data_IF_301655878394
#
_entry.id   IF_301655878394
#
_cell.length_a   1.000
_cell.length_b   1.000
_cell.length_c   1.000
_cell.angle_alpha   90.00
_cell.angle_beta   90.00
_cell.angle_gamma   90.00
#
_symmetry.space_group_name_H-M   'P 1'
#
loop_
_entity.id
_entity.type
_entity.pdbx_description
1 polymer ?
#
# COMPACT_ATOMS: atom_id res chain seq x y z
N UNK A 1 -8.60 11.00 2.04
CA UNK A 1 -8.56 10.07 1.35
C UNK A 1 -7.59 8.64 2.05
N UNK A 2 -7.49 8.19 1.91
CA UNK A 2 -6.41 6.71 2.04
C UNK A 2 -5.69 6.41 0.97
N UNK A 3 -4.36 6.23 1.68
CA UNK A 3 -3.08 5.77 1.02
C UNK A 3 -3.15 4.60 1.07
N UNK A 4 -3.01 3.79 0.08
CA UNK A 4 -2.83 2.28 0.20
C UNK A 4 -1.09 1.89 -0.92
N UNK A 5 -0.05 1.47 0.45
CA UNK A 5 0.97 0.76 -0.30
C UNK A 5 0.50 -0.60 -1.06
N UNK A 6 1.07 -0.89 -1.88
CA UNK A 6 0.85 -2.44 -2.64
C UNK A 6 2.11 -2.60 -3.72
N UNK A 7 2.83 -3.75 -3.36
CA UNK A 7 3.94 -4.36 -4.01
C UNK A 7 3.92 -5.11 -5.74
N UNK A 8 2.59 -5.03 -6.17
CA UNK A 8 2.09 -5.82 -7.25
C UNK A 8 1.01 -4.73 -7.93
N UNK A 9 1.50 -3.94 -9.32
CA UNK A 9 0.97 -3.28 -10.04
C UNK A 9 -0.71 -4.48 -10.20
N UNK A 10 -0.56 -5.29 -10.77
CA UNK A 10 -1.91 -5.87 -11.25
C UNK A 10 -2.58 -6.49 -10.26
N UNK A 11 -2.23 -6.03 -9.33
CA UNK A 11 -2.98 -6.50 -8.11
C UNK A 11 -3.68 -5.08 -7.73
N UNK A 12 -3.27 -3.84 -7.45
CA UNK A 12 -3.96 -2.70 -7.62
C UNK A 12 -4.45 -2.34 -8.29
N UNK A 13 -4.44 -2.55 -9.42
CA UNK A 13 -5.42 -2.47 -11.14
C UNK A 13 -6.31 -3.41 -10.97
N UNK A 14 -6.68 -4.57 -10.09
CA UNK A 14 -7.26 -5.30 -9.81
C UNK A 14 -8.80 -4.60 -8.52
N UNK A 15 -7.80 -4.17 -7.77
CA UNK A 15 -8.62 -3.94 -6.67
C UNK A 15 -9.17 -2.62 -7.18
N UNK A 16 -8.47 -1.61 -7.39
CA UNK A 16 -9.09 -0.38 -8.23
C UNK A 16 -10.72 -0.28 -8.99
N UNK A 17 -10.10 -1.45 -9.77
CA UNK A 17 -11.68 -1.95 -11.03
C UNK A 17 -12.56 -2.49 -9.62
N UNK A 18 -12.51 -3.47 -9.08
CA UNK A 18 -13.25 -3.90 -8.34
C UNK A 18 -14.17 -2.54 -7.25
N UNK A 19 -12.81 -1.84 -6.80
CA UNK A 19 -13.68 -0.53 -5.69
C UNK A 19 -14.61 0.64 -6.85
N UNK A 20 -14.09 0.75 -8.30
CA UNK A 20 -14.61 1.46 -9.17
C UNK A 20 -16.73 0.95 -9.45
N UNK A 21 -16.22 -0.34 -9.68
CA UNK A 21 -17.09 -1.28 -10.35
C UNK A 21 -18.62 -1.00 -9.31
N UNK A 22 -17.93 -1.55 -7.78
CA UNK A 22 -18.93 -2.02 -6.77
C UNK A 22 -19.34 -0.50 -5.81
N UNK A 23 -18.46 0.43 -6.03
CA UNK A 23 -18.66 1.81 -4.83
C UNK A 23 -18.88 3.03 -6.02
N UNK A 24 -18.02 3.05 -6.66
CA UNK A 24 -18.01 4.46 -7.67
C UNK A 24 -19.07 4.47 -9.00
N UNK A 25 -20.59 3.97 -8.03
CA UNK A 25 -21.78 4.04 -8.84
C UNK A 25 -22.19 5.03 -8.45
N UNK A 26 -21.43 6.60 -7.70
CA UNK A 26 -21.95 7.51 -7.77
C UNK A 26 -21.87 8.67 -8.94
N UNK A 27 -23.18 8.73 -9.14
CA UNK A 27 -23.23 10.00 -10.41
C UNK A 27 -23.04 11.09 -9.64
N UNK A 28 -21.86 11.56 -10.63
CA UNK A 28 -21.65 13.15 -10.39
C UNK A 28 -22.78 14.19 -10.57
N UNK A 29 -22.55 15.67 -10.16
CA UNK A 29 -23.65 16.23 -10.58
C UNK A 29 -23.88 16.65 -11.97
N UNK A 30 -23.09 16.11 -12.51
CA UNK A 30 -23.21 16.45 -14.54
C UNK A 30 -23.69 15.04 -14.94
N UNK A 31 -23.39 14.09 -14.06
CA UNK A 31 -23.95 12.43 -14.27
C UNK A 31 -22.67 11.43 -15.08
N UNK A 32 -21.65 12.13 -14.87
CA UNK A 32 -20.92 11.35 -14.86
C UNK A 32 -20.14 10.26 -14.01
N UNK A 33 -19.79 9.08 -14.26
CA UNK A 33 -19.37 8.21 -13.20
C UNK A 33 -17.85 8.54 -12.50
N UNK A 34 -18.11 8.51 -11.07
CA UNK A 34 -16.84 9.20 -10.45
C UNK A 34 -16.06 7.75 -10.22
N UNK A 35 -14.90 7.69 -10.23
CA UNK A 35 -13.84 7.07 -9.57
C UNK A 35 -13.95 7.42 -8.88
N UNK A 36 -13.72 6.28 -7.51
CA UNK A 36 -13.75 6.39 -5.76
C UNK A 36 -12.19 6.65 -5.55
N UNK A 37 -11.69 5.11 -6.82
CA UNK A 37 -9.80 5.02 -6.26
C UNK A 37 -9.19 4.72 -7.68
N UNK A 38 -7.44 4.78 -7.43
CA UNK A 38 -6.77 4.76 -8.48
C UNK A 38 -5.43 4.53 -8.04
N UNK A 39 -4.68 4.20 -8.92
CA UNK A 39 -3.24 3.92 -8.56
C UNK A 39 -2.45 4.55 -9.17
N UNK A 40 -0.94 4.92 -8.51
CA UNK A 40 0.05 5.52 -9.00
C UNK A 40 1.14 4.64 -9.07
N UNK A 41 1.86 4.26 -10.31
CA UNK A 41 2.74 3.63 -10.48
C UNK A 41 3.25 3.42 -12.09
N UNK A 42 4.51 2.36 -12.21
CA UNK A 42 4.99 2.32 -13.83
C UNK A 42 4.02 2.05 -14.68
N UNK A 43 2.85 1.33 -14.11
CA UNK A 43 1.67 0.72 -15.09
C UNK A 43 0.72 2.20 -15.35
N UNK A 44 0.77 3.43 -15.01
CA UNK A 44 -0.41 4.35 -14.95
C UNK A 44 0.12 5.32 -16.50
N UNK A 45 -0.69 5.00 -17.54
CA UNK A 45 -0.85 5.49 -18.40
C UNK A 45 -1.51 7.28 -18.13
N UNK A 46 -2.40 6.86 -17.75
CA UNK A 46 -2.84 8.65 -17.71
C UNK A 46 -2.38 9.41 -16.59
N UNK A 47 -1.60 10.66 -17.27
CA UNK A 47 -0.73 11.25 -16.89
C UNK A 47 -1.94 12.14 -15.74
N UNK A 48 -2.57 12.57 -15.89
CA UNK A 48 -3.56 13.21 -15.51
C UNK A 48 -4.20 12.83 -14.17
N UNK A 49 -3.87 11.54 -13.76
CA UNK A 49 -4.25 11.05 -12.65
C UNK A 49 -3.87 11.46 -11.39
N UNK A 50 -2.53 11.41 -10.95
CA UNK A 50 -1.42 12.51 -10.55
C UNK A 50 -2.22 13.38 -9.97
N UNK A 51 -2.25 14.52 -10.87
CA UNK A 51 -2.77 16.15 -10.72
C UNK A 51 -4.33 15.64 -9.90
N UNK A 52 -5.18 14.84 -10.15
CA UNK A 52 -6.68 14.36 -9.55
C UNK A 52 -6.62 14.11 -8.14
N UNK A 53 -5.03 13.29 -8.16
CA UNK A 53 -4.85 12.44 -6.61
C UNK A 53 -4.87 13.86 -5.65
N UNK A 54 -3.79 14.83 -5.82
CA UNK A 54 -3.79 16.02 -5.34
C UNK A 54 -4.64 17.38 -5.18
N UNK A 55 -5.77 17.21 -6.38
CA UNK A 55 -6.83 17.87 -5.91
C UNK A 55 -7.99 17.25 -5.18
N UNK A 56 -7.84 15.92 -4.75
CA UNK A 56 -8.63 14.87 -3.58
C UNK A 56 -10.13 14.81 -4.42
N UNK A 57 -9.92 14.17 -5.07
CA UNK A 57 -10.57 13.89 -6.51
C UNK A 57 -11.35 12.11 -6.22
N UNK A 58 -9.93 11.51 -5.09
CA UNK A 58 -10.16 10.30 -4.88
C UNK A 58 -10.01 9.85 -3.64
N UNK A 59 -10.93 9.02 -2.99
CA UNK A 59 -10.87 8.74 -1.89
C UNK A 59 -10.17 7.59 -1.16
N UNK A 60 -9.67 6.88 -1.87
CA UNK A 60 -8.60 5.55 -2.18
C UNK A 60 -7.49 5.61 -2.94
N UNK A 61 -6.52 5.56 -2.83
CA UNK A 61 -5.44 6.23 -3.78
C UNK A 61 -4.14 4.66 -3.13
N UNK A 62 -4.16 4.00 -4.10
CA UNK A 62 -3.18 2.92 -4.10
C UNK A 62 -1.53 2.84 -4.91
N UNK A 63 -0.51 2.94 -4.51
CA UNK A 63 1.06 3.27 -4.35
C UNK A 63 1.87 2.34 -4.35
N UNK A 64 2.39 2.55 -5.61
CA UNK A 64 3.93 1.71 -5.64
C UNK A 64 4.77 1.56 -4.26
N UNK A 65 5.48 1.45 -3.41
CA UNK A 65 6.90 1.45 -2.09
C UNK A 65 7.51 2.45 -3.05
N UNK A 66 8.06 2.09 -4.49
CA UNK A 66 9.07 3.11 -5.24
C UNK A 66 8.29 4.52 -5.13
N UNK A 67 7.26 4.77 -5.57
CA UNK A 67 6.95 5.83 -5.48
C UNK A 67 6.72 6.75 -4.43
N UNK A 68 7.08 6.42 -2.72
CA UNK A 68 7.12 6.97 -1.96
C UNK A 68 8.63 7.20 -1.70
N UNK A 69 9.50 5.85 -1.61
CA UNK A 69 10.78 5.56 -1.02
C UNK A 69 11.41 6.76 -1.63
N UNK A 70 12.33 7.69 -1.74
CA UNK A 70 13.49 8.13 -1.91
C UNK A 70 14.61 7.54 -2.33
N UNK A 71 15.02 7.41 -3.53
CA UNK A 71 16.15 6.91 -4.36
C UNK A 71 17.56 7.48 -3.68
N UNK A 72 18.28 6.89 -2.73
CA UNK A 72 19.31 7.41 -2.81
C UNK A 72 20.46 6.96 -3.46
N UNK A 73 20.16 7.64 -4.98
CA UNK A 73 21.23 7.29 -6.24
C UNK A 73 21.86 8.45 -5.81
N UNK A 74 22.96 8.19 -5.48
CA UNK A 74 24.18 9.69 -5.29
C UNK A 74 24.72 9.67 -6.68
N UNK A 75 24.02 9.39 -7.69
CA UNK A 75 24.94 9.51 -9.33
C UNK A 75 23.88 9.81 -10.33
N UNK A 76 22.22 9.88 -10.04
CA UNK A 76 20.74 10.43 -11.00
C UNK A 76 20.62 11.82 -10.33
N UNK A 77 20.79 12.98 -10.90
CA UNK A 77 20.44 14.56 -11.09
C UNK A 77 18.53 14.37 -11.08
N UNK A 78 17.98 12.94 -10.98
CA UNK A 78 16.46 12.82 -11.45
C UNK A 78 16.21 12.64 -9.49
N UNK A 79 16.37 13.50 -8.72
CA UNK A 79 15.97 13.80 -7.04
C UNK A 79 14.69 14.62 -6.98
N UNK A 80 14.36 14.69 -7.90
CA UNK A 80 13.28 15.58 -7.80
C UNK A 80 12.36 15.01 -7.89
N UNK A 81 11.35 14.05 -8.47
CA UNK A 81 10.45 13.28 -8.46
C UNK A 81 9.70 12.68 -7.50
N UNK A 82 10.63 12.20 -6.51
CA UNK A 82 9.97 11.28 -5.02
C UNK A 82 9.89 12.20 -4.19
N UNK A 83 10.99 13.54 -3.88
CA UNK A 83 10.42 14.46 -3.02
C UNK A 83 9.23 15.19 -3.23
N UNK A 84 9.41 15.99 -5.20
CA UNK A 84 8.15 16.72 -4.89
C UNK A 84 6.91 15.17 -4.53
N UNK A 85 6.59 14.35 -5.08
CA UNK A 85 5.40 13.80 -4.69
C UNK A 85 4.71 13.65 -2.88
N UNK A 86 6.80 13.37 -1.88
CA UNK A 86 6.57 13.78 -0.98
C UNK A 86 5.65 15.03 -0.34
N UNK A 87 6.35 16.07 -0.77
CA UNK A 87 5.89 17.32 -0.32
C UNK A 87 4.51 17.59 -0.73
N UNK A 88 4.08 17.04 -2.00
CA UNK A 88 2.40 17.25 -2.16
C UNK A 88 1.62 16.57 -1.31
N UNK A 89 2.22 15.19 -0.52
CA UNK A 89 1.27 14.36 0.48
C UNK A 89 1.50 15.73 1.27
N UNK A 90 2.62 16.35 2.32
CA UNK A 90 2.64 16.90 3.36
C UNK A 90 1.72 17.69 3.14
N UNK A 91 1.26 18.84 1.59
CA UNK A 91 0.42 19.74 1.62
C UNK A 91 -0.74 19.04 1.91
N UNK A 92 -0.91 18.12 1.20
CA UNK A 92 -2.84 17.32 1.67
C UNK A 92 -3.04 16.95 2.77
N UNK A 93 -1.89 16.68 3.97
CA UNK A 93 -2.00 16.32 4.99
C UNK A 93 -2.05 17.65 5.78
N UNK A 94 -1.59 18.67 5.91
CA UNK A 94 -1.66 19.87 6.40
C UNK A 94 -3.43 20.65 6.08
N UNK A 95 -3.84 19.72 4.69
CA UNK A 95 -4.98 20.22 4.80
C UNK A 95 -6.53 19.46 4.96
N UNK A 96 -5.68 18.38 5.89
CA UNK A 96 -6.51 16.94 6.47
C UNK A 96 -7.19 16.30 5.65
N UNK A 97 -6.45 16.48 4.71
CA UNK A 97 -7.11 15.42 3.32
C UNK A 97 -6.87 13.55 3.24
N UNK A 98 -5.56 13.50 4.13
CA UNK A 98 -5.47 11.44 4.63
C UNK A 98 -5.64 12.05 5.30
N UNK A 99 -6.34 10.57 5.47
CA UNK A 99 -6.74 10.04 7.02
C UNK A 99 -6.10 8.47 6.89
N UNK A 100 -5.76 8.01 6.43
CA UNK A 100 -5.53 6.54 6.73
C UNK A 100 -4.15 6.60 5.61
N UNK A 101 -3.07 6.12 6.39
CA UNK A 101 -2.20 5.48 5.87
C UNK A 101 -2.11 3.26 5.63
N UNK A 102 -1.87 2.83 4.91
CA UNK A 102 -2.32 1.61 4.66
C UNK A 102 -1.27 0.99 3.82
N UNK A 103 -0.69 0.24 4.72
CA UNK A 103 0.92 -0.77 4.09
C UNK A 103 0.15 -2.38 3.80
N UNK A 104 0.24 -2.72 2.71
CA UNK A 104 -0.11 -3.78 2.09
C UNK A 104 0.89 -4.79 2.32
N UNK A 105 0.96 -6.34 2.62
CA UNK A 105 2.12 -7.00 2.56
C UNK A 105 3.09 -6.57 3.50
N UNK A 106 3.20 -6.08 4.29
CA UNK A 106 3.92 -5.88 5.18
C UNK A 106 4.80 -6.76 5.78
N UNK A 107 4.76 -7.95 5.80
CA UNK A 107 5.76 -8.42 5.92
C UNK A 107 6.97 -8.69 4.87
N UNK A 108 7.15 -7.32 3.66
CA UNK A 108 7.90 -7.38 2.45
C UNK A 108 9.32 -6.27 3.59
N UNK A 109 8.73 -5.74 4.88
CA UNK A 109 9.75 -5.33 5.38
C UNK A 109 10.67 -5.85 6.21
N UNK A 110 10.54 -6.92 6.94
CA UNK A 110 11.14 -7.53 7.96
C UNK A 110 12.70 -8.63 6.56
N UNK A 111 13.57 -8.61 7.30
CA UNK A 111 14.44 -9.78 6.58
C UNK A 111 14.10 -11.09 6.82
N UNK A 112 13.39 -11.20 7.37
CA UNK A 112 13.33 -12.66 7.96
C UNK A 112 11.75 -12.90 7.42
N UNK A 113 11.07 -12.04 6.83
CA UNK A 113 10.02 -12.00 5.84
C UNK A 113 10.20 -12.94 4.90
N UNK A 114 9.68 -13.89 4.31
CA UNK A 114 9.71 -14.89 2.64
C UNK A 114 9.95 -13.86 1.71
N UNK A 115 9.78 -12.49 1.82
CA UNK A 115 9.31 -11.57 0.36
C UNK A 115 10.01 -10.17 1.08
N UNK A 116 11.70 -10.35 1.13
CA UNK A 116 11.97 -8.86 1.62
C UNK A 116 12.29 -8.19 0.28
N UNK A 117 12.12 -6.86 0.89
CA UNK A 117 11.98 -5.78 -0.12
C UNK A 117 12.64 -4.44 0.19
N UNK A 118 13.51 -4.33 -0.69
CA UNK A 118 14.75 -2.72 0.53
C UNK A 118 13.56 -1.40 0.17
N UNK A 119 12.87 -1.49 -0.64
CA UNK A 119 11.66 0.03 -0.69
C UNK A 119 10.70 -0.25 0.30
N UNK A 120 9.84 -1.33 0.57
CA UNK A 120 9.53 -1.38 2.07
C UNK A 120 10.16 -0.95 3.19
N UNK A 121 11.47 -1.44 3.30
CA UNK A 121 11.97 -1.00 4.24
C UNK A 121 12.28 0.85 4.74
N UNK A 122 12.33 1.16 3.42
CA UNK A 122 12.00 3.04 3.76
C UNK A 122 10.67 3.49 3.72
N UNK A 123 10.05 2.87 3.82
CA UNK A 123 8.53 3.30 3.69
C UNK A 123 8.33 3.69 5.34
N UNK A 124 9.78 3.76 6.46
CA UNK A 124 9.53 4.11 7.53
C UNK A 124 9.73 5.51 7.66
N UNK A 125 10.44 6.13 6.14
CA UNK A 125 10.14 7.99 6.47
C UNK A 125 8.27 8.20 6.27
N UNK A 126 7.38 7.76 6.12
CA UNK A 126 6.14 7.86 5.89
C UNK A 126 5.85 8.72 7.43
N UNK A 127 6.32 7.70 8.84
CA UNK A 127 5.56 8.70 10.07
C UNK A 127 6.43 9.72 10.37
N UNK A 128 8.29 9.92 10.03
CA UNK A 128 8.71 10.99 9.73
C UNK A 128 7.78 12.24 9.38
N UNK A 129 8.08 12.14 7.38
CA UNK A 129 7.42 12.97 6.85
C UNK A 129 6.09 13.45 7.09
N UNK A 130 4.76 12.48 7.35
CA UNK A 130 3.45 12.79 7.50
C UNK A 130 2.74 12.14 9.14
N UNK A 131 3.59 12.64 10.48
CA UNK A 131 3.32 12.72 11.64
C UNK A 131 1.98 12.85 11.55
N UNK A 132 1.35 12.04 12.64
CA UNK A 132 0.09 12.01 13.08
C UNK A 132 -0.92 11.46 12.31
N UNK A 133 -0.68 10.92 11.33
CA UNK A 133 -1.26 10.00 10.34
C UNK A 133 -1.59 8.62 10.54
N UNK A 134 -2.54 8.13 11.07
CA UNK A 134 -2.51 6.61 11.49
C UNK A 134 -2.12 5.92 10.29
N UNK A 135 -1.12 4.87 10.41
CA UNK A 135 -0.85 3.71 9.84
C UNK A 135 -1.31 2.00 9.75
N UNK A 136 -1.63 1.69 9.01
CA UNK A 136 -2.52 0.26 9.26
C UNK A 136 -1.83 -0.50 8.14
N UNK A 137 -0.74 -1.64 8.93
CA UNK A 137 -0.12 -2.31 8.37
C UNK A 137 -0.72 -4.32 8.18
N UNK A 138 -0.80 -4.67 7.08
CA UNK A 138 -1.60 -5.09 6.61
C UNK A 138 -0.68 -6.54 6.45
N UNK A 139 -1.14 -7.60 6.58
CA UNK A 139 -0.14 -8.81 5.86
C UNK A 139 -0.97 -10.16 5.98
N UNK A 140 -1.04 -11.46 5.62
CA UNK A 140 -1.48 -12.64 6.05
C UNK A 140 -0.24 -13.56 6.15
N UNK A 141 0.36 -13.16 6.65
CA UNK A 141 2.09 -13.99 7.03
C UNK A 141 2.71 -12.67 7.89
N UNK A 142 2.87 -13.48 9.42
CA UNK A 142 3.41 -12.75 9.92
C UNK A 142 3.52 -13.25 11.48
N UNK A 143 4.56 -14.27 11.49
CA UNK A 143 5.13 -14.79 13.38
C UNK A 143 5.85 -13.51 13.32
N UNK A 144 5.88 -13.84 14.93
CA UNK A 144 5.89 -12.75 16.15
C UNK A 144 7.32 -12.02 15.80
N UNK A 145 8.25 -12.57 15.68
CA UNK A 145 9.65 -11.42 15.26
C UNK A 145 8.86 -10.36 13.99
N UNK A 146 8.40 -11.09 13.21
CA UNK A 146 8.32 -10.44 12.13
C UNK A 146 7.33 -9.14 12.03
N UNK A 147 6.35 -9.28 12.83
CA UNK A 147 5.21 -8.32 13.29
C UNK A 147 5.98 -7.48 14.76
N UNK A 148 6.87 -7.71 15.30
CA UNK A 148 7.84 -6.74 15.79
C UNK A 148 8.78 -5.86 14.82
N UNK A 149 9.13 -6.62 14.24
CA UNK A 149 9.90 -5.96 13.08
C UNK A 149 9.38 -4.75 12.41
N UNK A 150 8.18 -5.19 11.52
CA UNK A 150 7.06 -4.35 11.30
C UNK A 150 7.10 -3.03 11.93
N UNK A 151 6.65 -3.42 13.68
CA UNK A 151 6.04 -2.38 14.02
C UNK A 151 7.56 -1.34 14.27
N UNK A 152 8.30 -2.20 14.65
CA UNK A 152 9.56 -1.21 14.61
C UNK A 152 9.78 -0.32 13.89
N UNK A 153 10.29 -0.84 12.37
CA UNK A 153 10.55 -0.46 11.09
C UNK A 153 9.45 0.74 11.13
N UNK A 154 8.14 0.56 11.15
CA UNK A 154 6.98 1.48 10.75
C UNK A 154 7.17 2.82 11.79
N UNK A 155 7.40 2.50 13.12
CA UNK A 155 7.40 3.14 14.62
C UNK A 155 6.05 3.53 14.92
N UNK A 156 5.27 2.13 14.50
CA UNK A 156 4.06 2.36 15.30
C UNK A 156 4.31 2.69 16.98
N UNK A 157 3.06 3.10 16.93
CA UNK A 157 3.14 3.75 18.43
C UNK A 157 1.99 3.07 19.33
N UNK A 158 2.20 1.66 20.36
CA UNK A 158 1.32 1.26 20.72
C UNK A 158 0.01 0.84 19.50
N UNK A 159 0.57 -0.11 18.97
CA UNK A 159 -0.60 -0.35 17.79
C UNK A 159 -1.58 -1.28 18.67
N UNK A 160 -2.53 -1.60 17.98
CA UNK A 160 -3.98 -2.71 17.92
C UNK A 160 -3.22 -3.74 17.29
N UNK A 161 -3.10 -4.62 17.77
CA UNK A 161 -2.18 -6.22 16.79
C UNK A 161 -4.06 -6.98 16.85
N UNK A 162 -4.68 -7.16 15.72
CA UNK A 162 -5.89 -8.17 15.45
C UNK A 162 -4.60 -9.15 14.65
N UNK A 163 -5.09 -10.57 14.94
CA UNK A 163 -5.07 -11.73 14.62
C UNK A 163 -6.46 -12.84 14.63
N UNK A 164 -6.09 -13.50 13.12
CA UNK A 164 -7.16 -14.50 13.26
C UNK A 164 -6.27 -15.65 12.61
N UNK A 165 -7.14 -17.13 13.62
CA UNK A 165 -6.47 -17.77 12.91
C UNK A 165 -6.20 -18.13 12.00
N UNK A 166 -5.27 -19.02 11.42
CA UNK A 166 -4.68 -19.66 9.96
C UNK A 166 -5.41 -20.86 10.03
N UNK A 167 -6.15 -21.64 10.85
CA UNK A 167 -6.88 -22.77 10.75
C UNK A 167 -8.23 -22.68 9.58
N UNK A 168 -7.76 -23.60 8.31
CA UNK A 168 -9.17 -23.77 8.12
C UNK A 168 -10.33 -25.00 8.15
N UNK A 169 -10.88 -25.18 9.22
CA UNK A 169 -11.62 -26.49 9.06
C UNK A 169 -12.04 -26.98 7.88
N UNK A 170 -12.39 -26.30 7.00
CA UNK A 170 -13.64 -26.56 5.92
C UNK A 170 -12.13 -27.08 4.35
N UNK A 171 -10.66 -27.38 5.37
CA UNK A 171 -9.78 -28.29 4.26
C UNK A 171 -9.02 -29.15 4.85
N UNK A 172 -9.26 -30.19 4.17
CA UNK A 172 -8.72 -31.63 4.85
C UNK A 172 -7.35 -32.05 4.09
N UNK A 173 -6.34 -31.40 4.51
CA UNK A 173 -4.99 -31.94 3.84
C UNK A 173 -4.89 -33.48 4.01
N UNK A 174 -4.30 -33.82 2.79
CA UNK A 174 -3.84 -36.00 3.24
C UNK A 174 -2.31 -36.06 2.68
N UNK A 175 -1.98 -37.26 2.93
CA UNK A 175 -0.87 -37.17 2.23
C UNK A 175 -0.72 -38.72 2.04
N UNK A 176 -0.49 -38.72 0.32
CA UNK A 176 -0.59 -40.14 -0.08
C UNK A 176 0.48 -40.35 -0.66
N UNK A 177 1.57 -41.79 -0.52
CA UNK A 177 1.93 -42.38 -1.01
C UNK A 177 1.99 -42.51 -2.16
N UNK A 178 3.27 -41.96 -3.15
CA UNK A 178 2.74 -42.04 -4.47
C UNK A 178 2.87 -43.72 -5.00
N UNK A 179 1.96 -44.12 -5.54
CA UNK A 179 2.05 -45.19 -6.58
C UNK A 179 2.66 -45.32 -7.71
N UNK A 180 3.64 -45.75 -8.19
CA UNK A 180 4.30 -45.86 -9.05
C UNK A 180 3.79 -46.61 -10.18
N UNK A 181 2.70 -46.68 -11.25
CA UNK A 181 2.24 -47.17 -12.34
C UNK A 181 3.15 -47.27 -13.48
N UNK A 182 3.49 -49.06 -13.04
CA UNK A 182 4.35 -49.46 -14.33
C UNK A 182 3.36 -49.71 -15.46
#
# INVERSE_FOLDING_TARGET
>A
MSIVVSPLISLMQDQVTALNNTVGNSIDRDGGKTDIACFLGSGQIDKTVEERVFRGEYKIVFVTPEKISFRDDEFSSSTTSSSVFMQRLQSLKTMNKIGLIAIDEAHCISQWGHDFRVSYKRLAVLRDQLPGIPIMALTATAVKHVREDISKTLKLNNPYIATNSVDRPNLRIQCHRKVDFS
#
